data_IF_411101218143
#
_entry.id   IF_411101218143
#
_cell.length_a   1.000
_cell.length_b   1.000
_cell.length_c   1.000
_cell.angle_alpha   90.00
_cell.angle_beta   90.00
_cell.angle_gamma   90.00
#
_symmetry.space_group_name_H-M   'P 1'
#
loop_
_entity.id
_entity.type
_entity.pdbx_description
1 polymer ?
#
# COMPACT_ATOMS: atom_id res chain seq x y z
N UNK A 1 -21.50 65.66 23.51
CA UNK A 1 -21.76 65.50 22.38
C UNK A 1 -20.18 65.41 21.31
N UNK A 2 -20.47 64.80 20.30
CA UNK A 2 -19.10 65.02 19.19
C UNK A 2 -18.52 63.65 19.49
N UNK A 3 -18.31 62.43 18.65
CA UNK A 3 -18.84 61.59 17.51
C UNK A 3 -18.39 60.66 17.40
N UNK A 4 -19.06 59.67 16.77
CA UNK A 4 -18.16 58.51 16.36
C UNK A 4 -18.51 58.14 14.86
N UNK A 5 -17.70 57.46 14.32
CA UNK A 5 -17.54 57.05 13.35
C UNK A 5 -15.89 56.66 12.54
N UNK A 6 -15.58 55.67 11.31
CA UNK A 6 -16.23 55.10 10.36
C UNK A 6 -15.90 53.49 10.79
N UNK A 7 -16.71 52.35 9.68
CA UNK A 7 -15.91 51.91 9.16
C UNK A 7 -16.80 51.08 7.83
N UNK A 8 -16.54 51.73 6.26
CA UNK A 8 -17.24 50.91 5.38
C UNK A 8 -17.15 49.83 5.16
N UNK A 9 -18.21 48.97 4.59
CA UNK A 9 -19.05 47.92 4.16
C UNK A 9 -18.34 47.81 2.63
N UNK A 10 -18.03 47.92 1.73
CA UNK A 10 -17.35 47.64 0.69
C UNK A 10 -17.87 46.38 0.10
N UNK A 11 -19.31 46.16 -0.54
CA UNK A 11 -19.39 44.83 -1.06
C UNK A 11 -19.04 44.71 -2.33
N UNK A 12 -18.15 43.61 -3.07
CA UNK A 12 -17.45 44.22 -4.27
C UNK A 12 -18.25 42.10 -4.91
N UNK A 13 -19.15 42.91 -5.65
CA UNK A 13 -19.90 42.07 -6.26
C UNK A 13 -18.74 41.75 -7.79
N UNK A 14 -17.82 40.71 -7.67
CA UNK A 14 -17.29 39.79 -8.46
C UNK A 14 -18.11 39.08 -9.80
N UNK A 15 -18.09 39.68 -10.93
CA UNK A 15 -19.05 39.05 -12.09
C UNK A 15 -18.75 37.85 -12.86
N UNK A 16 -19.82 36.95 -13.01
CA UNK A 16 -19.51 35.44 -13.00
C UNK A 16 -18.50 35.18 -14.73
N UNK A 17 -17.60 34.61 -14.54
CA UNK A 17 -16.75 33.62 -15.74
C UNK A 17 -17.52 32.89 -16.65
N UNK A 18 -18.24 33.00 -18.03
CA UNK A 18 -19.25 31.23 -18.32
C UNK A 18 -18.14 30.96 -19.41
N UNK A 19 -17.52 29.96 -19.24
CA UNK A 19 -16.77 29.09 -20.22
C UNK A 19 -17.71 28.54 -21.20
N UNK A 20 -17.17 28.31 -22.37
CA UNK A 20 -17.48 27.28 -23.62
C UNK A 20 -16.53 26.99 -24.11
N UNK A 21 -16.18 25.69 -24.02
CA UNK A 21 -15.60 24.80 -25.28
C UNK A 21 -16.46 23.52 -25.89
N UNK A 22 -16.56 23.82 -26.92
CA UNK A 22 -17.88 22.37 -27.90
C UNK A 22 -16.96 21.21 -28.51
N UNK A 23 -18.35 20.68 -28.24
CA UNK A 23 -17.79 19.19 -28.35
C UNK A 23 -18.23 18.65 -29.93
N UNK A 24 -18.07 18.27 -31.11
CA UNK A 24 -18.83 17.67 -32.01
C UNK A 24 -19.01 16.04 -31.51
N UNK A 25 -19.91 15.59 -32.17
CA UNK A 25 -20.73 14.29 -32.02
C UNK A 25 -19.43 13.44 -33.34
N UNK A 26 -19.29 12.14 -33.19
CA UNK A 26 -19.93 10.62 -33.59
C UNK A 26 -19.46 10.73 -35.35
N UNK A 27 -18.31 9.70 -35.79
CA UNK A 27 -19.25 8.47 -36.62
C UNK A 27 -17.98 6.97 -36.02
N UNK A 28 -18.50 6.24 -35.60
CA UNK A 28 -18.80 5.19 -36.52
C UNK A 28 -17.80 3.97 -37.59
N UNK A 29 -17.96 3.07 -36.96
CA UNK A 29 -18.22 2.09 -37.95
C UNK A 29 -17.06 0.57 -37.41
N UNK A 30 -18.02 -0.85 -37.28
CA UNK A 30 -17.69 -2.24 -38.00
C UNK A 30 -16.76 -2.85 -36.71
N UNK A 31 -17.81 -3.80 -36.16
CA UNK A 31 -17.86 -5.46 -36.00
C UNK A 31 -17.29 -6.00 -37.28
N UNK A 32 -16.67 -6.49 -37.29
CA UNK A 32 -16.35 -8.03 -38.34
C UNK A 32 -15.79 -9.08 -37.68
N UNK A 33 -16.34 -10.03 -37.37
CA UNK A 33 -15.92 -11.64 -36.74
C UNK A 33 -15.02 -12.28 -38.29
N UNK A 34 -13.85 -12.50 -37.60
CA UNK A 34 -13.76 -13.99 -38.83
C UNK A 34 -13.64 -15.14 -38.00
N UNK A 35 -14.01 -16.09 -38.27
CA UNK A 35 -13.90 -17.42 -37.88
C UNK A 35 -12.92 -18.28 -38.63
N UNK A 36 -12.07 -19.21 -37.50
CA UNK A 36 -11.11 -19.78 -38.25
C UNK A 36 -11.30 -20.61 -39.77
N UNK A 37 -10.19 -20.45 -40.29
CA UNK A 37 -10.05 -21.77 -41.23
C UNK A 37 -8.17 -22.30 -40.97
N UNK A 38 -8.70 -23.99 -41.13
CA UNK A 38 -7.36 -25.10 -40.71
C UNK A 38 -6.57 -25.56 -41.61
N UNK A 39 -5.19 -25.74 -41.43
CA UNK A 39 -4.31 -26.55 -42.16
C UNK A 39 -3.00 -25.91 -42.02
N UNK A 40 -2.20 -26.45 -41.46
CA UNK A 40 -0.75 -27.37 -41.48
C UNK A 40 0.02 -27.21 -40.60
N UNK A 41 0.59 -28.35 -40.19
CA UNK A 41 0.89 -29.30 -39.01
C UNK A 41 2.77 -28.67 -38.75
N UNK A 42 2.81 -28.48 -37.22
CA UNK A 42 4.32 -28.88 -36.95
C UNK A 42 5.64 -28.56 -37.40
N UNK A 43 6.05 -27.42 -36.41
CA UNK A 43 7.45 -27.32 -36.11
C UNK A 43 7.23 -27.50 -34.70
N UNK A 44 7.89 -28.60 -34.11
CA UNK A 44 7.69 -29.07 -32.30
C UNK A 44 9.04 -27.70 -31.77
N UNK A 45 8.35 -26.98 -30.96
CA UNK A 45 9.38 -26.08 -29.65
C UNK A 45 8.91 -26.40 -28.71
N UNK A 46 8.99 -27.46 -27.82
CA UNK A 46 8.03 -27.74 -26.76
C UNK A 46 8.75 -26.20 -25.82
N UNK A 47 8.29 -26.31 -24.82
CA UNK A 47 8.74 -25.07 -23.43
C UNK A 47 9.65 -26.03 -23.12
N UNK A 48 10.94 -25.09 -22.48
CA UNK A 48 11.82 -25.92 -22.33
C UNK A 48 11.74 -26.58 -20.61
N UNK A 49 11.81 -27.71 -20.39
CA UNK A 49 11.70 -28.03 -19.09
C UNK A 49 12.86 -27.40 -18.03
N UNK A 50 12.17 -26.33 -17.10
CA UNK A 50 13.05 -26.73 -15.73
C UNK A 50 12.94 -27.51 -14.98
N UNK A 51 13.86 -28.38 -15.56
CA UNK A 51 14.39 -29.79 -15.33
C UNK A 51 15.90 -29.90 -15.89
N UNK A 52 16.91 -29.71 -15.89
CA UNK A 52 18.16 -30.31 -15.80
C UNK A 52 19.04 -28.77 -15.27
N UNK A 53 19.96 -29.05 -13.71
CA UNK A 53 20.73 -28.19 -13.28
C UNK A 53 20.91 -28.61 -12.06
N UNK A 54 20.20 -29.99 -11.27
CA UNK A 54 20.70 -30.47 -9.63
C UNK A 54 21.81 -31.09 -9.84
N UNK A 55 22.62 -31.61 -10.90
CA UNK A 55 23.95 -31.89 -10.62
C UNK A 55 25.00 -31.77 -10.01
N UNK A 56 25.37 -30.68 -8.79
CA UNK A 56 25.85 -30.31 -8.19
C UNK A 56 25.40 -29.66 -7.34
N UNK A 57 24.51 -29.84 -6.35
CA UNK A 57 24.40 -30.20 -4.91
C UNK A 57 25.25 -30.64 -4.46
N UNK A 58 26.19 -29.83 -3.35
CA UNK A 58 26.59 -31.08 -2.12
C UNK A 58 25.90 -31.68 -1.48
N UNK A 59 26.21 -33.35 -1.63
CA UNK A 59 25.76 -34.30 -1.16
C UNK A 59 24.93 -33.57 0.50
N UNK A 60 23.80 -33.82 0.39
CA UNK A 60 22.80 -33.26 1.84
C UNK A 60 22.65 -33.71 3.07
N UNK A 61 23.55 -34.77 2.95
CA UNK A 61 23.64 -35.19 4.19
C UNK A 61 24.69 -35.39 5.47
N UNK A 62 25.83 -33.94 5.09
CA UNK A 62 26.80 -33.15 6.03
C UNK A 62 26.43 -31.56 6.60
N UNK A 63 25.08 -31.24 6.40
CA UNK A 63 24.61 -29.97 7.03
C UNK A 63 23.78 -30.47 7.77
N UNK A 64 23.83 -31.66 8.88
CA UNK A 64 23.09 -31.27 10.21
C UNK A 64 23.33 -30.12 11.14
N UNK A 65 23.75 -29.27 10.72
CA UNK A 65 23.54 -27.18 11.70
C UNK A 65 21.87 -27.79 12.06
N UNK A 66 21.63 -27.88 13.63
CA UNK A 66 20.65 -27.44 14.19
C UNK A 66 19.86 -26.29 13.75
N UNK A 67 18.57 -26.85 13.01
CA UNK A 67 17.43 -26.09 12.39
C UNK A 67 16.84 -24.92 13.42
N UNK A 68 17.29 -24.93 15.17
CA UNK A 68 17.24 -23.73 16.08
C UNK A 68 18.18 -22.84 16.12
N UNK A 69 19.58 -23.00 15.42
CA UNK A 69 20.20 -21.78 15.18
C UNK A 69 20.63 -21.62 14.29
N UNK A 70 20.13 -21.44 13.16
CA UNK A 70 19.41 -20.93 11.88
C UNK A 70 19.12 -19.92 12.19
N UNK A 71 20.30 -18.36 11.99
CA UNK A 71 20.28 -17.10 11.94
C UNK A 71 19.09 -16.70 11.31
N UNK A 72 17.87 -16.39 11.28
CA UNK A 72 16.76 -15.61 10.61
C UNK A 72 17.65 -14.80 9.25
N UNK A 73 17.48 -15.47 7.77
CA UNK A 73 17.73 -14.68 6.73
C UNK A 73 17.26 -13.14 6.65
N UNK A 74 18.19 -12.62 7.48
CA UNK A 74 18.28 -11.08 7.76
C UNK A 74 19.06 -10.21 6.39
N UNK A 75 19.22 -11.20 5.36
CA UNK A 75 19.72 -10.59 3.87
C UNK A 75 18.80 -10.21 3.12
N UNK A 76 18.10 -9.77 3.43
CA UNK A 76 16.89 -9.50 2.73
C UNK A 76 17.64 -7.29 2.10
N UNK A 77 17.17 -6.83 1.23
CA UNK A 77 17.52 -5.84 1.43
C UNK A 77 17.05 -5.10 2.45
N UNK A 78 18.16 -3.95 2.83
CA UNK A 78 18.10 -3.53 4.79
C UNK A 78 16.90 -2.12 4.15
N UNK A 79 15.58 -3.15 4.88
CA UNK A 79 14.66 -2.64 4.67
C UNK A 79 14.35 -1.11 5.60
N UNK A 80 15.36 -0.92 6.46
CA UNK A 80 15.23 -0.03 7.48
C UNK A 80 16.17 1.25 6.78
N UNK A 81 16.62 1.29 5.58
CA UNK A 81 17.10 2.65 4.94
C UNK A 81 16.18 2.82 3.80
N UNK A 82 14.98 1.92 3.74
CA UNK A 82 13.71 2.81 3.19
C UNK A 82 13.17 3.57 3.07
N UNK A 83 13.22 4.75 2.07
CA UNK A 83 12.36 5.75 2.43
C UNK A 83 11.59 6.20 1.24
N UNK A 84 10.21 6.69 1.08
CA UNK A 84 9.17 6.89 0.32
C UNK A 84 8.26 7.86 0.68
N UNK A 85 7.93 9.08 -0.32
CA UNK A 85 6.77 9.87 -0.08
C UNK A 85 6.03 9.60 -1.22
N UNK A 86 4.66 9.64 -0.49
CA UNK A 86 3.78 9.70 -1.79
C UNK A 86 1.85 9.78 -1.08
N UNK A 87 1.19 9.77 -2.15
CA UNK A 87 -0.12 9.60 -2.08
C UNK A 87 -0.52 7.79 -1.16
N UNK A 88 -1.28 8.04 0.03
CA UNK A 88 -1.96 6.75 0.15
C UNK A 88 -3.23 6.99 -0.33
N UNK A 89 -4.04 5.29 -0.18
CA UNK A 89 -5.12 5.39 0.16
C UNK A 89 -5.68 4.11 1.23
N UNK A 90 -6.55 3.66 0.92
CA UNK A 90 -6.80 2.69 2.55
C UNK A 90 -8.30 1.66 1.30
N UNK A 91 -7.87 0.12 1.88
CA UNK A 91 -9.16 -0.53 0.90
C UNK A 91 -10.63 -0.66 1.97
N UNK A 92 -11.56 -0.46 0.91
CA UNK A 92 -12.89 -0.28 1.35
C UNK A 92 -13.35 -1.86 1.73
N UNK A 93 -14.66 -1.60 2.77
CA UNK A 93 -15.14 -2.90 3.49
C UNK A 93 -15.48 -4.17 2.14
N UNK A 94 -15.44 -3.88 1.18
CA UNK A 94 -15.61 -4.83 0.07
C UNK A 94 -14.38 -5.93 -0.37
N UNK A 95 -12.89 -5.49 0.66
CA UNK A 95 -11.85 -6.28 0.32
C UNK A 95 -12.01 -7.28 1.59
N UNK A 96 -12.46 -6.94 2.61
CA UNK A 96 -12.55 -7.75 3.85
C UNK A 96 -12.68 -9.26 3.76
N UNK A 97 -11.80 -10.41 4.57
CA UNK A 97 -11.76 -11.44 4.10
C UNK A 97 -11.18 -12.40 2.99
N UNK A 98 -11.02 -11.70 1.61
CA UNK A 98 -9.90 -11.51 0.94
C UNK A 98 -8.63 -12.54 1.19
N UNK A 99 -7.84 -13.19 -0.14
CA UNK A 99 -6.71 -13.18 -0.02
C UNK A 99 -5.98 -12.18 -0.37
N UNK A 100 -4.62 -11.63 0.95
CA UNK A 100 -3.89 -11.16 0.05
C UNK A 100 -2.56 -11.94 -0.60
N UNK A 101 -1.85 -11.18 -0.96
CA UNK A 101 -0.71 -11.80 -1.93
C UNK A 101 0.36 -12.54 -0.87
N UNK A 102 0.46 -12.65 0.76
CA UNK A 102 1.35 -13.82 1.16
C UNK A 102 -0.11 -14.67 1.48
N UNK A 103 -1.11 -14.81 1.16
CA UNK A 103 -1.91 -15.63 1.44
C UNK A 103 -3.13 -15.82 2.64
N UNK A 104 -2.67 -14.38 3.50
CA UNK A 104 -3.61 -14.24 4.49
C UNK A 104 -4.74 -13.71 4.43
N UNK A 105 -5.83 -13.99 4.92
CA UNK A 105 -7.39 -12.98 4.73
C UNK A 105 -6.99 -11.89 5.26
N UNK A 106 -7.54 -11.00 4.52
CA UNK A 106 -7.12 -9.47 4.88
C UNK A 106 -8.53 -9.25 5.99
N UNK A 107 -7.71 -8.46 7.06
CA UNK A 107 -8.92 -7.88 7.94
C UNK A 107 -8.58 -6.36 8.33
N UNK A 108 -9.63 -5.48 7.62
CA UNK A 108 -9.34 -4.51 7.83
C UNK A 108 -9.08 -3.40 9.30
N UNK A 109 -9.32 -4.52 10.33
CA UNK A 109 -8.96 -4.01 11.42
C UNK A 109 -7.83 -4.08 12.05
N UNK A 110 -7.23 -5.19 11.33
CA UNK A 110 -5.36 -4.64 11.29
C UNK A 110 -4.41 -4.03 10.74
N UNK A 111 -3.81 -4.01 11.30
CA UNK A 111 -2.62 -3.06 10.97
C UNK A 111 -1.53 -3.45 9.78
N UNK A 112 -2.59 -3.43 8.53
CA UNK A 112 -1.58 -4.01 7.41
C UNK A 112 -1.69 -2.77 6.47
N UNK A 113 -0.78 -3.33 5.33
CA UNK A 113 -0.97 -2.37 3.87
C UNK A 113 -0.50 -3.59 2.68
N UNK A 114 -1.08 -2.82 2.04
CA UNK A 114 -0.11 -3.13 0.49
C UNK A 114 0.47 -2.11 -0.33
N UNK A 115 2.23 -2.82 -0.44
CA UNK A 115 3.21 -2.03 -1.42
C UNK A 115 3.44 -2.64 -2.28
N UNK A 116 4.11 -2.11 -3.54
CA UNK A 116 4.32 -2.76 -4.75
C UNK A 116 5.53 -3.71 -4.61
N UNK A 117 6.89 -3.30 -3.92
CA UNK A 117 8.10 -3.65 -4.06
C UNK A 117 8.43 -4.58 -2.81
N UNK A 118 7.96 -3.55 -1.67
CA UNK A 118 8.71 -3.69 -0.13
C UNK A 118 8.23 -5.49 -0.21
N UNK A 119 9.13 -5.77 0.45
CA UNK A 119 9.15 -7.50 0.77
C UNK A 119 7.88 -7.32 2.00
N UNK A 120 7.30 -8.87 1.53
CA UNK A 120 6.44 -9.64 1.84
C UNK A 120 6.61 -9.52 3.27
N UNK A 121 5.35 -9.42 4.67
CA UNK A 121 5.72 -9.89 6.07
C UNK A 121 7.19 -8.42 6.54
N UNK A 122 7.48 -7.46 5.56
CA UNK A 122 8.17 -6.46 6.72
C UNK A 122 7.20 -5.69 7.01
N UNK A 123 7.88 -4.69 7.95
CA UNK A 123 7.82 -3.48 8.74
C UNK A 123 7.45 -2.40 8.20
N UNK A 124 6.03 -1.21 8.41
CA UNK A 124 6.67 0.15 7.85
C UNK A 124 6.33 1.32 8.82
N UNK A 125 6.89 2.08 8.96
CA UNK A 125 6.14 3.26 9.90
C UNK A 125 5.83 4.34 8.91
N UNK A 126 4.41 4.49 8.86
CA UNK A 126 3.87 5.63 8.34
C UNK A 126 3.33 6.74 8.85
N UNK A 127 3.85 7.96 8.20
CA UNK A 127 3.52 9.04 9.11
C UNK A 127 2.53 10.33 8.17
N UNK A 128 1.53 10.86 8.73
CA UNK A 128 1.05 11.48 8.15
C UNK A 128 1.39 12.91 8.18
N UNK A 129 2.51 13.79 6.87
CA UNK A 129 2.88 15.04 7.86
C UNK A 129 1.99 15.91 7.87
N UNK A 130 0.74 15.95 7.67
CA UNK A 130 -0.18 17.01 8.08
C UNK A 130 -0.54 17.05 9.47
N UNK A 131 -0.68 15.90 10.11
CA UNK A 131 -1.22 15.83 11.44
C UNK A 131 -0.57 15.60 12.44
N UNK A 132 1.23 14.83 11.75
CA UNK A 132 2.38 14.26 12.56
C UNK A 132 2.19 12.74 13.42
N UNK A 133 0.72 12.25 12.91
CA UNK A 133 0.08 11.13 13.60
C UNK A 133 1.00 9.96 12.43
N UNK A 134 1.73 9.02 13.59
CA UNK A 134 2.06 7.46 12.55
C UNK A 134 1.55 6.16 13.09
N UNK A 135 1.55 5.32 12.47
CA UNK A 135 1.89 3.72 12.70
C UNK A 135 2.40 2.71 11.83
N UNK A 136 2.51 2.17 12.39
CA UNK A 136 3.48 1.25 12.01
C UNK A 136 2.27 -0.53 11.46
N UNK A 137 2.92 -0.46 10.23
CA UNK A 137 2.06 -1.98 9.15
C UNK A 137 2.74 -2.61 9.00
N UNK A 138 2.28 -3.59 8.95
CA UNK A 138 2.74 -4.66 8.08
C UNK A 138 2.31 -5.09 6.64
N UNK A 139 3.49 -4.72 5.94
CA UNK A 139 3.08 -5.55 4.36
C UNK A 139 2.74 -6.99 4.13
N UNK A 140 1.44 -6.49 3.61
CA UNK A 140 1.08 -8.32 3.59
C UNK A 140 0.60 -8.16 1.89
N UNK A 141 0.21 -7.54 1.39
CA UNK A 141 -0.49 -7.62 -0.23
C UNK A 141 0.23 -6.49 -1.32
N UNK A 142 -0.30 -7.10 -2.28
CA UNK A 142 0.77 -6.05 -3.20
C UNK A 142 0.11 -5.39 -4.16
N UNK A 143 0.03 -4.18 -4.04
CA UNK A 143 -0.49 -2.70 -5.16
C UNK A 143 0.37 -1.34 -4.38
N UNK A 144 -0.49 -0.47 -4.45
CA UNK A 144 -1.63 0.13 -4.99
C UNK A 144 -1.48 0.03 -6.59
N UNK A 145 -2.42 -0.44 -7.40
CA UNK A 145 -2.18 -0.74 -8.70
C UNK A 145 -2.45 0.82 -9.60
N UNK A 146 -3.16 1.88 -9.11
CA UNK A 146 -3.43 2.96 -9.00
C UNK A 146 -2.58 4.02 -9.35
N UNK A 147 -2.61 4.59 -10.64
CA UNK A 147 -1.24 5.43 -10.49
C UNK A 147 -1.13 6.52 -9.50
N UNK A 148 -0.01 7.21 -9.25
CA UNK A 148 0.14 8.37 -8.63
C UNK A 148 0.08 7.77 -6.78
N UNK A 149 -0.56 6.73 -6.56
CA UNK A 149 -0.23 6.06 -5.09
C UNK A 149 0.55 5.35 -5.10
N UNK A 150 1.21 4.90 -3.57
CA UNK A 150 2.15 4.35 -3.30
C UNK A 150 1.93 3.38 -1.91
N UNK A 151 1.05 3.37 -1.38
CA UNK A 151 0.26 2.26 -0.43
C UNK A 151 -1.18 2.74 -0.67
N UNK A 152 -1.55 1.45 -0.50
CA UNK A 152 -3.01 0.97 0.13
C UNK A 152 -2.93 0.23 1.39
N UNK A 153 -3.90 1.38 2.62
CA UNK A 153 -3.81 1.08 3.87
C UNK A 153 -5.06 -0.12 4.25
N UNK A 154 -4.33 -0.77 5.35
CA UNK A 154 -6.34 -1.05 6.18
C UNK A 154 -6.89 0.24 6.84
N UNK A 155 -8.09 -0.07 7.10
CA UNK A 155 -8.69 0.86 7.44
C UNK A 155 -8.60 1.19 8.79
N UNK A 156 -7.96 0.08 9.77
CA UNK A 156 -7.41 0.71 10.87
C UNK A 156 -6.36 1.46 11.01
N UNK A 157 -5.12 1.45 9.99
CA UNK A 157 -4.24 2.92 9.82
C UNK A 157 -4.66 3.65 9.31
N UNK A 158 -5.27 3.82 8.11
CA UNK A 158 -6.00 4.98 7.80
C UNK A 158 -6.79 5.86 8.75
N UNK A 159 -7.68 4.78 10.00
CA UNK A 159 -8.16 5.97 10.60
C UNK A 159 -7.25 6.56 11.65
N UNK A 160 -6.28 5.72 12.33
CA UNK A 160 -5.12 6.28 13.06
C UNK A 160 -4.13 7.74 12.49
N UNK A 161 -3.99 7.43 10.90
CA UNK A 161 -3.49 8.52 10.38
C UNK A 161 -4.40 9.72 9.50
N UNK A 162 -5.91 9.69 10.15
CA UNK A 162 -6.79 10.94 10.19
C UNK A 162 -7.51 10.83 8.10
N UNK A 163 -7.03 9.43 7.31
CA UNK A 163 -7.39 9.38 6.25
C UNK A 163 -8.69 8.46 5.52
N UNK A 164 -9.59 8.01 6.83
CA UNK A 164 -10.30 7.28 7.05
C UNK A 164 -11.66 7.86 6.06
N UNK A 165 -11.66 9.08 6.22
CA UNK A 165 -12.40 9.88 6.44
C UNK A 165 -12.41 10.60 4.77
N UNK A 166 -11.23 11.43 4.58
CA UNK A 166 -10.41 11.63 3.49
C UNK A 166 -10.35 11.04 2.17
N UNK A 167 -10.31 10.17 2.45
CA UNK A 167 -9.88 8.71 1.56
C UNK A 167 -8.61 8.84 0.91
N UNK A 168 -7.80 9.82 0.91
CA UNK A 168 -6.42 10.01 0.48
C UNK A 168 -5.82 10.68 0.79
N UNK A 169 -4.80 10.36 1.06
CA UNK A 169 -3.39 11.98 1.92
C UNK A 169 -2.04 11.87 1.63
N UNK A 170 -1.28 12.27 1.91
CA UNK A 170 0.19 11.83 1.65
C UNK A 170 0.58 11.30 3.02
N UNK A 171 1.41 10.63 2.47
CA UNK A 171 2.21 10.07 3.63
C UNK A 171 4.18 10.11 3.42
N UNK A 172 4.84 9.95 4.54
CA UNK A 172 5.75 9.38 4.51
C UNK A 172 5.97 7.72 5.15
N UNK A 173 6.59 6.99 4.58
CA UNK A 173 7.03 5.54 4.36
C UNK A 173 8.58 5.81 4.82
N UNK A 174 8.57 5.05 6.00
CA UNK A 174 10.15 4.76 6.38
C UNK A 174 9.70 2.97 6.65
N UNK A 175 10.98 2.30 6.34
CA UNK A 175 11.09 1.03 6.85
C UNK A 175 11.40 0.93 8.01
N UNK A 176 11.35 -0.28 8.92
CA UNK A 176 11.72 -0.94 9.81
C UNK A 176 12.56 -2.47 10.17
N UNK A 177 13.18 -2.44 11.03
CA UNK A 177 13.89 -3.33 11.17
C UNK A 177 12.37 -4.62 12.12
N UNK A 178 12.66 -6.13 12.34
CA UNK A 178 11.50 -6.30 13.02
C UNK A 178 12.38 -6.20 14.42
N UNK A 179 13.25 -5.60 14.94
CA UNK A 179 13.04 -5.24 16.35
C UNK A 179 12.87 -3.77 16.54
N UNK A 180 12.60 -2.66 15.56
CA UNK A 180 12.00 -1.63 16.11
C UNK A 180 10.72 -1.96 15.73
N UNK A 181 10.34 -2.17 15.12
CA UNK A 181 8.91 -2.71 14.93
C UNK A 181 8.01 -2.76 15.77
N UNK A 182 8.87 -4.12 16.70
CA UNK A 182 7.75 -4.84 17.72
C UNK A 182 8.49 -4.16 18.78
N UNK A 183 9.16 -3.23 19.02
CA UNK A 183 9.48 -2.40 20.42
C UNK A 183 7.95 -0.76 20.10
N UNK A 184 8.20 -0.61 18.71
CA UNK A 184 7.09 0.24 18.76
C UNK A 184 5.60 -0.12 18.90
N UNK A 185 4.98 -1.24 18.52
CA UNK A 185 3.94 -1.95 18.95
C UNK A 185 3.57 -2.33 20.28
N UNK A 186 5.11 -2.96 20.99
CA UNK A 186 5.31 -2.90 22.63
C UNK A 186 4.87 -1.96 23.39
N UNK A 187 5.00 -0.73 23.24
CA UNK A 187 5.16 0.44 23.76
C UNK A 187 3.58 1.13 23.65
N UNK A 188 2.68 0.97 22.40
CA UNK A 188 1.35 0.66 21.68
C UNK A 188 0.52 0.46 22.70
N UNK A 189 0.73 -0.87 23.10
CA UNK A 189 0.29 -1.55 23.87
C UNK A 189 0.42 -1.30 25.34
N UNK A 190 1.37 -0.83 26.03
CA UNK A 190 1.48 -1.17 27.40
C UNK A 190 0.82 0.53 27.60
N UNK A 191 0.97 1.88 27.21
CA UNK A 191 0.10 2.85 26.61
C UNK A 191 -1.22 2.49 26.49
N UNK A 192 -1.89 1.89 26.09
CA UNK A 192 -3.38 1.40 26.08
C UNK A 192 -3.71 0.76 27.27
N UNK A 193 -2.65 -0.10 27.84
CA UNK A 193 -3.09 -1.01 29.46
C UNK A 193 -2.81 -0.17 30.18
N UNK A 194 -1.95 1.37 30.43
CA UNK A 194 -1.99 2.35 31.97
C UNK A 194 -3.40 2.98 31.52
N UNK A 195 -4.17 2.97 30.43
CA UNK A 195 -5.00 4.17 30.05
C UNK A 195 -6.33 2.68 30.68
N UNK A 196 -6.31 2.15 30.74
CA UNK A 196 -7.80 0.79 31.20
C UNK A 196 -7.46 0.60 32.75
N UNK A 197 -6.38 0.93 33.55
CA UNK A 197 -6.07 0.38 35.32
C UNK A 197 -6.60 1.69 35.47
N UNK A 198 -6.89 3.30 35.29
CA UNK A 198 -6.94 4.53 35.75
C UNK A 198 -8.79 4.85 35.43
N UNK A 199 -8.87 3.85 34.87
CA UNK A 199 -11.03 4.14 35.25
C UNK A 199 -11.65 3.02 36.26
#
# INVERSE_FOLDING_TARGET
>A
MKTRLPRRVGSVFAFLALAGCAVPPGANTQVSGVSATTKDARTVLAPQSYGSGMNNLPDAADQKGKLADAEPLTDGPNIADFHQTGRASWYGRGFHGRKTANGERFDMHALTAAHRTLPLGSYVRVTNPATNDSVVVKINDRGPYARGRVLDLSYAAAKILHLAHIGTGRVKIEGLTQREAKAEMKEILASNQSDSNEK
#
